data_IF_297313800683
#
_entry.id   IF_297313800683
#
_cell.length_a   1.000
_cell.length_b   1.000
_cell.length_c   1.000
_cell.angle_alpha   90.00
_cell.angle_beta   90.00
_cell.angle_gamma   90.00
#
_symmetry.space_group_name_H-M   'P 1'
#
loop_
_entity.id
_entity.type
_entity.pdbx_description
1 polymer ?
#
# COMPACT_ATOMS: atom_id res chain seq x y z
N UNK A 1 4.86 34.09 -60.22
CA UNK A 1 5.61 33.03 -59.14
C UNK A 1 5.11 32.99 -57.85
N UNK A 2 3.82 33.60 -57.04
CA UNK A 2 3.17 33.69 -55.61
C UNK A 2 2.64 32.43 -55.15
N UNK A 3 1.68 31.78 -55.86
CA UNK A 3 1.07 30.41 -55.94
C UNK A 3 2.03 29.22 -55.57
N UNK A 4 2.90 29.42 -55.83
CA UNK A 4 3.69 28.05 -55.89
C UNK A 4 4.76 28.37 -54.15
N UNK A 5 4.62 29.43 -54.01
CA UNK A 5 4.76 29.72 -52.30
C UNK A 5 3.98 29.69 -51.39
N UNK A 6 2.74 30.04 -51.78
CA UNK A 6 1.30 29.77 -50.97
C UNK A 6 1.15 28.66 -50.58
N UNK A 7 1.51 28.16 -52.02
CA UNK A 7 1.01 25.98 -51.92
C UNK A 7 1.84 25.08 -51.10
N UNK A 8 3.38 25.88 -51.00
CA UNK A 8 4.88 25.35 -50.31
C UNK A 8 4.31 26.06 -48.65
N UNK A 9 3.89 26.91 -48.14
CA UNK A 9 3.66 26.84 -46.89
C UNK A 9 2.18 26.99 -46.24
N UNK A 10 1.28 26.42 -47.22
CA UNK A 10 0.04 25.60 -46.69
C UNK A 10 0.09 23.73 -46.45
N UNK A 11 1.45 23.23 -47.12
CA UNK A 11 1.12 22.04 -46.80
C UNK A 11 2.57 21.86 -45.98
N UNK A 12 3.18 22.55 -45.72
CA UNK A 12 4.22 22.99 -44.05
C UNK A 12 3.51 22.95 -43.05
N UNK A 13 2.25 23.83 -43.07
CA UNK A 13 1.87 24.27 -42.19
C UNK A 13 0.60 23.10 -41.35
N UNK A 14 0.00 22.04 -42.89
CA UNK A 14 -0.74 20.77 -42.82
C UNK A 14 0.34 20.00 -41.88
N UNK A 15 1.62 19.68 -42.30
CA UNK A 15 2.34 18.64 -41.69
C UNK A 15 2.89 18.95 -40.21
N UNK A 16 3.20 20.19 -39.99
CA UNK A 16 3.30 20.72 -38.74
C UNK A 16 2.15 20.33 -37.95
N UNK A 17 1.08 20.46 -38.51
CA UNK A 17 -0.56 20.33 -36.94
C UNK A 17 -0.47 19.15 -37.26
N UNK A 18 -0.50 17.91 -37.79
CA UNK A 18 -0.42 16.89 -38.10
C UNK A 18 0.97 16.46 -37.28
N UNK A 19 2.09 16.23 -36.96
CA UNK A 19 3.16 16.04 -36.39
C UNK A 19 3.03 16.41 -34.73
N UNK A 20 1.94 17.88 -34.42
CA UNK A 20 1.77 18.33 -33.48
C UNK A 20 0.44 17.18 -32.87
N UNK A 21 -0.30 17.25 -33.75
CA UNK A 21 -1.14 16.20 -33.29
C UNK A 21 -0.77 14.89 -32.52
N UNK A 22 0.00 13.72 -33.93
CA UNK A 22 0.91 12.91 -33.20
C UNK A 22 1.77 12.64 -32.10
N UNK A 23 2.56 14.09 -31.79
CA UNK A 23 3.22 14.11 -30.28
C UNK A 23 1.95 14.30 -29.18
N UNK A 24 0.81 15.27 -29.27
CA UNK A 24 0.10 15.16 -28.31
C UNK A 24 -0.55 14.00 -28.02
N UNK A 25 -1.09 13.08 -28.74
CA UNK A 25 -1.39 11.83 -28.62
C UNK A 25 -0.42 10.46 -28.07
N UNK A 26 0.82 10.61 -28.78
CA UNK A 26 1.78 9.66 -28.03
C UNK A 26 1.87 10.78 -26.68
N UNK A 27 2.05 11.82 -26.09
CA UNK A 27 2.16 12.19 -24.70
C UNK A 27 1.39 11.87 -23.90
N UNK A 28 -0.10 11.90 -24.27
CA UNK A 28 -1.21 10.97 -23.60
C UNK A 28 -0.61 9.56 -23.40
N UNK A 29 -0.84 8.83 -24.54
CA UNK A 29 -0.58 7.46 -24.40
C UNK A 29 0.38 7.15 -23.53
N UNK A 30 1.62 8.15 -23.60
CA UNK A 30 3.00 7.94 -22.39
C UNK A 30 2.37 8.18 -21.28
N UNK A 31 1.50 8.97 -20.94
CA UNK A 31 1.05 9.50 -19.50
C UNK A 31 0.19 8.74 -19.09
N UNK A 32 -0.34 7.88 -19.30
CA UNK A 32 -1.35 6.92 -19.11
C UNK A 32 -0.31 5.45 -18.43
N UNK A 33 0.55 5.02 -19.73
CA UNK A 33 1.64 4.03 -19.64
C UNK A 33 2.33 4.46 -18.15
N UNK A 34 2.60 5.50 -17.70
CA UNK A 34 3.60 6.25 -16.58
C UNK A 34 2.56 5.62 -14.98
N UNK A 35 1.13 6.49 -15.26
CA UNK A 35 0.35 6.25 -14.64
C UNK A 35 0.01 4.92 -14.04
N UNK A 36 -0.34 4.18 -15.06
CA UNK A 36 -0.61 3.00 -15.02
C UNK A 36 0.78 2.06 -13.55
N UNK A 37 1.78 2.34 -14.47
CA UNK A 37 2.88 1.41 -14.30
C UNK A 37 3.10 1.89 -12.39
N UNK A 38 3.07 3.20 -12.13
CA UNK A 38 2.85 4.06 -11.03
C UNK A 38 2.30 2.97 -9.95
N UNK A 39 0.80 2.93 -10.38
CA UNK A 39 -0.25 2.93 -9.30
C UNK A 39 -0.18 1.54 -9.40
N UNK A 40 0.47 0.54 -10.34
CA UNK A 40 0.53 -0.64 -10.10
C UNK A 40 2.22 -1.26 -9.32
N UNK A 41 2.73 -0.37 -9.30
CA UNK A 41 3.91 -0.77 -8.46
C UNK A 41 3.76 -0.08 -6.80
N UNK A 42 3.19 0.54 -6.37
CA UNK A 42 2.66 1.04 -5.07
C UNK A 42 1.48 -0.22 -4.53
N UNK A 43 0.70 -1.07 -5.79
CA UNK A 43 -0.52 -1.73 -4.86
C UNK A 43 0.01 -2.81 -4.93
N UNK A 44 1.32 -3.49 -5.53
CA UNK A 44 2.43 -4.51 -5.22
C UNK A 44 2.89 -4.63 -4.06
N UNK A 45 3.25 -3.37 -3.59
CA UNK A 45 3.95 -2.98 -2.20
C UNK A 45 3.61 -3.29 -1.30
N UNK A 46 2.12 -2.67 -1.33
CA UNK A 46 0.92 -3.09 -0.05
C UNK A 46 0.77 -4.35 0.04
N UNK A 47 0.55 -5.04 -0.99
CA UNK A 47 0.16 -6.48 -1.37
C UNK A 47 1.80 -7.06 -0.72
N UNK A 48 2.63 -7.06 -0.33
CA UNK A 48 3.61 -7.92 -0.46
C UNK A 48 4.28 -7.33 1.09
N UNK A 49 3.41 -6.84 1.86
CA UNK A 49 4.04 -6.13 3.25
C UNK A 49 2.83 -7.04 3.83
N UNK A 50 1.70 -6.70 3.40
CA UNK A 50 0.58 -7.74 4.16
C UNK A 50 0.78 -9.07 4.07
N UNK A 51 1.32 -10.00 2.86
CA UNK A 51 1.19 -10.83 2.74
C UNK A 51 2.77 -11.27 3.99
N UNK A 52 4.05 -10.14 4.08
CA UNK A 52 5.38 -10.74 4.88
C UNK A 52 4.37 -10.70 6.34
N UNK A 53 3.88 -9.71 6.76
CA UNK A 53 2.92 -10.21 8.16
C UNK A 53 2.40 -11.27 8.26
N UNK A 54 1.18 -11.60 7.33
CA UNK A 54 1.17 -13.09 7.84
C UNK A 54 1.48 -13.88 7.11
N UNK A 55 2.78 -13.91 6.65
CA UNK A 55 3.48 -15.29 6.65
C UNK A 55 4.08 -15.50 8.36
N UNK A 56 4.63 -14.28 8.45
CA UNK A 56 5.16 -14.08 10.40
C UNK A 56 4.29 -14.67 11.32
N UNK A 57 3.19 -13.54 11.29
CA UNK A 57 2.11 -14.75 11.96
C UNK A 57 1.64 -16.24 11.57
N UNK A 58 1.33 -16.34 10.51
CA UNK A 58 1.62 -18.09 10.18
C UNK A 58 3.01 -18.98 11.16
N UNK A 59 3.94 -17.97 10.95
CA UNK A 59 5.60 -18.94 11.21
C UNK A 59 5.70 -18.56 13.15
N UNK A 60 4.90 -17.91 13.94
CA UNK A 60 4.60 -17.73 14.85
C UNK A 60 4.00 -18.48 16.04
N UNK A 61 2.42 -18.62 15.05
CA UNK A 61 1.18 -19.35 15.44
C UNK A 61 0.95 -20.53 15.15
N UNK A 62 1.49 -21.32 13.94
CA UNK A 62 1.12 -22.29 13.52
C UNK A 62 -0.51 -21.86 12.29
N UNK A 63 -1.15 -20.64 13.14
CA UNK A 63 -2.33 -20.37 12.29
C UNK A 63 -2.57 -20.89 11.04
N UNK A 64 -3.54 -21.80 10.34
CA UNK A 64 -3.57 -21.99 8.93
C UNK A 64 -4.46 -20.75 8.32
N UNK A 65 -5.23 -20.56 9.68
CA UNK A 65 -6.36 -19.53 8.41
C UNK A 65 -7.12 -18.55 9.98
N UNK A 66 -7.28 -17.43 9.15
CA UNK A 66 -7.23 -16.04 10.57
C UNK A 66 -7.49 -14.87 10.02
N UNK A 67 -7.97 -13.98 10.47
CA UNK A 67 -8.60 -12.58 10.59
C UNK A 67 -7.70 -11.80 11.35
N UNK A 68 -7.25 -10.63 10.42
CA UNK A 68 -6.85 -9.59 11.40
C UNK A 68 -6.98 -8.29 11.03
N UNK A 69 -6.73 -7.22 11.53
CA UNK A 69 -7.33 -6.05 12.19
C UNK A 69 -5.98 -5.05 12.45
N UNK A 70 -5.79 -4.03 11.64
CA UNK A 70 -4.54 -3.46 12.51
C UNK A 70 -5.32 -2.52 13.71
N UNK A 71 -5.08 -1.93 14.82
CA UNK A 71 -6.20 -1.20 15.59
C UNK A 71 -5.42 0.18 16.59
N UNK A 72 -3.95 -0.01 16.07
CA UNK A 72 -2.93 0.98 16.20
C UNK A 72 -2.04 0.92 16.67
N UNK A 73 -1.16 2.01 17.08
CA UNK A 73 0.60 1.99 17.29
C UNK A 73 0.39 2.81 18.97
N UNK A 74 1.48 1.66 19.78
CA UNK A 74 1.42 1.90 21.49
C UNK A 74 2.92 3.22 21.35
N UNK A 75 2.44 4.03 22.71
CA UNK A 75 3.23 4.99 22.74
C UNK A 75 4.46 3.94 23.99
N UNK A 76 5.86 4.17 23.29
CA UNK A 76 6.32 4.29 24.89
C UNK A 76 7.20 2.59 25.08
N UNK A 77 7.70 2.12 23.84
CA UNK A 77 8.77 0.54 24.51
C UNK A 77 9.75 1.45 24.45
N UNK A 78 10.45 1.18 25.45
CA UNK A 78 12.02 1.56 26.53
C UNK A 78 12.90 1.03 25.61
N UNK A 79 12.86 0.16 24.39
CA UNK A 79 14.46 -0.04 23.74
C UNK A 79 14.38 -0.22 22.07
N UNK A 80 13.43 0.75 21.59
CA UNK A 80 13.55 1.43 20.15
C UNK A 80 12.40 1.73 19.57
N UNK A 81 11.39 1.98 19.92
CA UNK A 81 10.59 2.50 19.02
C UNK A 81 8.74 2.24 19.39
N UNK A 82 7.64 2.43 18.36
CA UNK A 82 6.64 2.81 18.73
C UNK A 82 5.78 1.33 18.12
N UNK A 83 5.98 0.06 18.39
CA UNK A 83 4.67 -0.58 17.86
C UNK A 83 4.20 -0.95 17.37
N UNK A 84 3.47 -1.46 16.58
CA UNK A 84 1.80 -1.90 16.21
C UNK A 84 1.63 -2.59 16.74
N UNK A 85 -0.31 -2.68 16.45
CA UNK A 85 -1.11 -3.52 16.95
C UNK A 85 -2.09 -3.88 16.15
N UNK A 86 -2.26 -4.94 16.38
CA UNK A 86 -3.48 -6.00 15.22
C UNK A 86 -4.33 -6.92 16.39
N UNK A 87 -5.04 -6.48 16.09
CA UNK A 87 -6.24 -7.51 16.11
C UNK A 87 -6.41 -8.62 15.76
N UNK A 88 -6.18 -10.19 16.02
CA UNK A 88 -6.54 -11.38 15.30
C UNK A 88 -7.32 -12.49 15.95
N UNK A 89 -8.13 -13.01 15.01
CA UNK A 89 -9.37 -13.89 14.79
C UNK A 89 -8.99 -15.09 14.32
N UNK A 90 -8.74 -16.09 15.27
CA UNK A 90 -8.65 -17.96 14.39
C UNK A 90 -9.54 -18.90 14.07
N UNK A 91 -10.28 -18.39 14.76
CA UNK A 91 -11.60 -19.20 14.77
C UNK A 91 -12.40 -19.68 16.29
N UNK A 92 -10.87 -19.77 17.42
CA UNK A 92 -10.84 -20.16 18.12
C UNK A 92 -11.00 -19.33 19.59
N UNK A 93 -10.54 -18.05 19.26
CA UNK A 93 -10.44 -17.31 20.08
C UNK A 93 -9.84 -16.16 19.41
N UNK A 94 -9.78 -14.34 20.35
CA UNK A 94 -9.12 -13.45 19.80
C UNK A 94 -7.63 -13.15 20.15
N UNK A 95 -6.85 -12.59 19.62
CA UNK A 95 -5.50 -12.83 20.09
C UNK A 95 -4.83 -10.94 19.70
N UNK A 96 -4.22 -10.62 20.57
CA UNK A 96 -3.52 -9.20 20.42
C UNK A 96 -2.24 -10.03 19.50
N UNK A 97 -2.08 -9.09 18.45
CA UNK A 97 -0.65 -9.05 17.64
C UNK A 97 0.14 -7.83 17.82
N UNK A 98 1.62 -7.94 18.67
CA UNK A 98 2.40 -6.92 18.65
C UNK A 98 3.55 -7.37 17.80
N UNK A 99 3.81 -5.95 16.96
CA UNK A 99 4.54 -5.90 15.41
C UNK A 99 5.27 -4.69 15.65
N UNK A 100 6.97 -5.39 15.52
CA UNK A 100 7.64 -3.84 15.18
C UNK A 100 7.09 -2.67 14.58
N UNK A 101 8.21 -2.00 13.72
CA UNK A 101 7.87 -0.61 13.58
C UNK A 101 7.90 -0.44 12.02
N UNK A 102 8.37 -2.03 11.56
CA UNK A 102 8.62 -2.26 10.09
C UNK A 102 7.18 -2.70 9.62
N UNK A 103 6.49 -2.95 10.47
CA UNK A 103 4.38 -3.59 10.53
C UNK A 103 4.28 -5.04 9.87
N UNK A 104 5.81 -6.10 9.59
CA UNK A 104 5.85 -7.27 9.53
C UNK A 104 6.34 -7.94 10.46
N UNK A 105 7.28 -7.48 11.13
CA UNK A 105 8.01 -8.29 12.21
C UNK A 105 7.49 -9.03 13.93
N UNK A 106 6.53 -9.82 13.77
CA UNK A 106 5.77 -10.27 15.17
C UNK A 106 6.73 -10.55 15.90
N UNK A 107 6.54 -9.61 17.21
CA UNK A 107 7.57 -9.55 18.55
C UNK A 107 6.41 -10.31 19.66
N UNK A 108 5.11 -10.38 19.74
CA UNK A 108 4.52 -10.80 20.71
C UNK A 108 3.19 -11.33 20.01
N UNK A 109 2.47 -12.87 20.17
CA UNK A 109 1.34 -13.05 20.43
C UNK A 109 0.81 -13.19 21.92
N UNK A 110 -0.18 -12.56 22.41
CA UNK A 110 -0.55 -12.44 23.86
C UNK A 110 -2.63 -12.87 23.23
N UNK A 111 -2.93 -14.39 23.59
CA UNK A 111 -4.42 -14.72 23.80
C UNK A 111 -5.27 -13.89 24.53
N UNK A 112 -6.66 -13.18 24.15
CA UNK A 112 -7.72 -12.19 24.85
C UNK A 112 -8.62 -13.14 25.56
N UNK A 113 -9.43 -12.88 26.38
CA UNK A 113 -10.35 -13.73 26.98
C UNK A 113 -11.70 -13.03 25.98
N UNK A 114 -11.62 -12.07 25.63
CA UNK A 114 -12.72 -11.51 25.00
C UNK A 114 -12.37 -10.45 24.15
N UNK A 115 -13.04 -10.12 23.31
CA UNK A 115 -13.02 -8.86 22.41
C UNK A 115 -13.40 -7.69 23.24
N UNK A 116 -13.88 -8.02 24.13
CA UNK A 116 -14.39 -6.77 25.02
C UNK A 116 -13.11 -6.28 26.19
N UNK A 117 -12.12 -8.02 26.49
CA UNK A 117 -10.94 -7.70 27.40
C UNK A 117 -9.81 -6.80 26.07
N UNK A 118 -10.41 -6.20 25.24
CA UNK A 118 -9.32 -5.56 24.37
C UNK A 118 -9.70 -3.69 24.78
N UNK A 119 -10.47 -3.34 25.75
CA UNK A 119 -10.09 -2.03 26.08
C UNK A 119 -9.28 -1.84 27.13
N UNK A 120 -9.42 -2.74 27.95
CA UNK A 120 -8.00 -2.96 29.15
C UNK A 120 -7.01 -3.25 28.43
N UNK A 121 -6.77 -3.73 27.45
CA UNK A 121 -5.36 -3.66 26.55
C UNK A 121 -4.92 -2.58 25.78
N UNK A 122 -6.13 -1.97 25.37
CA UNK A 122 -5.77 -0.61 24.77
C UNK A 122 -5.23 0.90 25.68
N UNK A 123 -5.64 0.52 26.99
CA UNK A 123 -5.53 1.83 27.94
C UNK A 123 -4.31 1.29 28.60
N UNK A 124 -3.59 -0.53 28.64
CA UNK A 124 -2.49 -0.94 29.43
C UNK A 124 -1.43 -0.57 28.28
N UNK A 125 -1.45 -0.58 26.99
CA UNK A 125 -0.25 -0.45 26.24
C UNK A 125 -0.62 0.91 25.05
N UNK A 126 -1.29 1.98 25.87
CA UNK A 126 -1.25 3.35 25.63
C UNK A 126 -1.46 3.45 23.79
N UNK A 127 -2.60 2.79 23.14
CA UNK A 127 -2.41 2.44 21.85
C UNK A 127 -3.10 3.61 21.02
N UNK A 128 -2.77 4.22 20.00
CA UNK A 128 -3.12 5.46 19.65
C UNK A 128 -3.80 5.49 18.45
#
# INVERSE_FOLDING_TARGET
>A
MEEGSMRVKTIKEIHRKRLKRKFYTFGIFFSIIVVTIFFSLNYMGDISQGQALESNIQAETDWHTFLYEYIGSGSNYSWGGNPYFYLAYNGEGYYLIQVEQDHRTVEQVTPLEDRRTFAVVYENYDIQ
#
